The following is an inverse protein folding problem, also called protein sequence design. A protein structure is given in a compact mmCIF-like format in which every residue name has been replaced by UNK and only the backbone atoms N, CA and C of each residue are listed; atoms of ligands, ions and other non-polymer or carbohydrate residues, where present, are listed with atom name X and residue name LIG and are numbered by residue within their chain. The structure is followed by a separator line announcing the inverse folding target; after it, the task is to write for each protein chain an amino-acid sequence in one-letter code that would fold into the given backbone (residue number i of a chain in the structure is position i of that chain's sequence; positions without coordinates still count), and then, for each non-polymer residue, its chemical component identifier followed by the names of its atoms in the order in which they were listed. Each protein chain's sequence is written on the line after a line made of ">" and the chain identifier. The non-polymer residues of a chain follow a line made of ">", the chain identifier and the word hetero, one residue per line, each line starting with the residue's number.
data_IF_063663393325
#
_entry.id   IF_063663393325
#
_cell.length_a   1.000
_cell.length_b   1.000
_cell.length_c   1.000
_cell.angle_alpha   90.00
_cell.angle_beta   90.00
_cell.angle_gamma   90.00
#
_symmetry.space_group_name_H-M   'P 1'
#
loop_
_entity.id
_entity.type
_entity.pdbx_description
1 polymer ?
#
# COMPACT_ATOMS: atom_id res chain seq x y z
N UNK A 1 18.39 4.69 15.45
CA UNK A 1 17.22 4.88 15.10
C UNK A 1 16.77 3.11 15.29
N UNK A 2 15.72 3.79 15.89
CA UNK A 2 14.74 2.56 16.49
C UNK A 2 13.88 2.14 14.86
N UNK A 3 14.63 1.05 14.63
CA UNK A 3 13.52 0.55 13.27
C UNK A 3 11.75 0.18 13.71
N UNK A 4 11.31 0.59 13.35
CA UNK A 4 9.43 0.11 13.32
C UNK A 4 9.85 -1.55 13.36
N UNK A 5 8.88 -2.07 13.92
CA UNK A 5 8.86 -3.41 14.20
C UNK A 5 8.25 -3.72 12.91
N UNK A 6 8.40 -5.02 11.91
CA UNK A 6 7.67 -5.42 10.68
C UNK A 6 6.31 -5.71 11.38
N UNK A 7 5.22 -5.82 10.87
CA UNK A 7 4.01 -6.48 11.32
C UNK A 7 3.32 -7.25 10.22
N UNK A 8 2.92 -8.67 11.24
CA UNK A 8 2.26 -9.47 10.23
C UNK A 8 0.62 -9.64 10.55
N UNK A 9 0.00 -9.40 9.66
CA UNK A 9 -1.48 -9.90 9.82
C UNK A 9 -1.55 -11.29 9.99
N UNK A 10 -2.05 -11.79 11.48
CA UNK A 10 -2.30 -12.90 11.13
C UNK A 10 -3.89 -13.53 11.90
N UNK A 11 -5.26 -13.98 10.98
CA UNK A 11 -6.08 -14.09 11.56
C UNK A 11 -6.93 -13.05 12.53
N UNK A 12 -6.24 -11.93 11.76
CA UNK A 12 -7.11 -10.61 12.43
C UNK A 12 -6.43 -9.96 13.81
N UNK A 13 -5.30 -10.41 13.76
CA UNK A 13 -4.11 -10.26 14.90
C UNK A 13 -2.97 -9.72 14.68
N UNK A 14 -2.33 -8.28 15.04
CA UNK A 14 -0.98 -7.66 14.78
C UNK A 14 0.25 -8.33 15.41
N UNK A 15 1.11 -9.48 14.37
CA UNK A 15 1.77 -10.19 15.21
C UNK A 15 3.05 -9.28 14.54
N UNK A 16 4.27 -9.56 15.67
CA UNK A 16 5.77 -8.54 14.99
C UNK A 16 6.33 -10.09 14.20
N UNK A 17 6.76 -9.79 12.80
CA UNK A 17 7.43 -10.59 12.43
C UNK A 17 9.21 -10.76 13.39
N UNK A 18 9.51 -11.83 13.02
CA UNK A 18 11.17 -12.05 14.04
C UNK A 18 11.81 -11.75 13.08
N UNK A 19 11.74 -11.79 11.62
CA UNK A 19 12.68 -11.34 10.63
C UNK A 19 11.87 -10.10 9.15
N UNK A 20 12.36 -9.20 8.87
CA UNK A 20 12.02 -8.82 7.76
C UNK A 20 12.21 -9.61 6.30
N UNK A 21 11.05 -10.02 5.34
CA UNK A 21 11.62 -10.47 4.18
C UNK A 21 12.49 -9.53 3.27
N UNK A 22 12.86 -8.13 2.97
CA UNK A 22 13.58 -7.58 2.10
C UNK A 22 15.04 -7.06 2.83
N UNK A 23 14.97 -7.45 4.45
CA UNK A 23 16.20 -7.35 5.24
C UNK A 23 17.62 -7.73 4.17
N UNK A 24 17.31 -9.01 3.81
CA UNK A 24 18.80 -9.61 2.86
C UNK A 24 18.99 -9.07 1.60
N UNK A 25 18.48 -8.35 1.20
CA UNK A 25 18.15 -7.21 0.02
C UNK A 25 18.65 -5.93 0.34
N UNK A 26 18.32 -5.43 1.08
CA UNK A 26 18.70 -3.84 1.79
C UNK A 26 20.05 -3.27 0.97
N UNK A 27 20.75 -4.16 0.80
CA UNK A 27 22.09 -3.21 -0.23
C UNK A 27 21.77 -3.25 -1.41
N UNK A 28 19.91 -3.58 -1.85
CA UNK A 28 20.21 -3.17 -3.33
C UNK A 28 19.55 -1.76 -3.17
N UNK A 29 20.13 -1.22 -4.34
CA UNK A 29 19.65 0.88 -4.49
C UNK A 29 17.71 1.01 -4.71
N UNK A 30 17.66 -0.32 -5.82
CA UNK A 30 16.61 -0.21 -6.43
C UNK A 30 15.37 -1.08 -5.72
N UNK A 31 14.01 -0.49 -5.04
CA UNK A 31 13.07 -0.91 -4.55
C UNK A 31 12.93 -2.10 -4.81
N UNK A 32 11.99 -1.91 -6.58
CA UNK A 32 11.67 -2.98 -7.20
C UNK A 32 12.32 -4.47 -7.18
N UNK A 33 13.96 -4.07 -7.67
CA UNK A 33 14.87 -4.73 -7.88
C UNK A 33 14.54 -5.61 -5.78
N UNK A 34 14.83 -5.36 -4.91
CA UNK A 34 14.30 -5.69 -3.55
C UNK A 34 13.53 -6.46 -3.47
N UNK A 35 12.10 -6.06 -3.69
CA UNK A 35 10.68 -6.95 -3.77
C UNK A 35 11.04 -8.01 -4.81
N UNK A 36 11.65 -8.19 -6.00
CA UNK A 36 11.60 -8.91 -7.00
C UNK A 36 12.46 -10.02 -6.53
N UNK A 37 13.63 -9.71 -6.23
CA UNK A 37 14.90 -10.13 -5.30
C UNK A 37 14.30 -10.89 -4.14
N UNK A 38 13.21 -10.47 -3.07
CA UNK A 38 12.29 -11.38 -2.28
C UNK A 38 11.71 -12.47 -2.91
N UNK A 39 11.37 -12.56 -3.61
CA UNK A 39 10.33 -13.30 -4.48
C UNK A 39 8.73 -12.99 -4.56
N UNK A 40 8.94 -11.49 -4.93
CA UNK A 40 7.44 -10.96 -4.47
C UNK A 40 7.00 -10.37 -5.59
N UNK A 41 6.21 -9.95 -6.64
CA UNK A 41 5.69 -9.55 -7.80
C UNK A 41 4.55 -8.95 -7.52
N UNK A 42 3.95 -7.74 -8.07
CA UNK A 42 3.05 -6.46 -7.83
C UNK A 42 1.43 -7.25 -8.36
N UNK A 43 0.31 -7.16 -7.62
CA UNK A 43 -0.62 -8.15 -7.38
C UNK A 43 -1.62 -7.05 -7.70
N UNK A 44 -1.86 -6.15 -6.98
CA UNK A 44 -2.94 -5.07 -7.16
C UNK A 44 -2.57 -3.89 -6.27
N UNK A 45 -3.47 -2.97 -5.98
CA UNK A 45 -3.40 -1.76 -5.03
C UNK A 45 -4.77 -1.11 -5.17
N UNK A 46 -4.48 -0.32 -4.15
CA UNK A 46 -5.60 0.60 -4.10
C UNK A 46 -5.49 2.42 -4.32
N UNK A 47 -5.79 3.04 -5.07
CA UNK A 47 -5.26 4.72 -5.29
C UNK A 47 -4.09 4.25 -6.18
N UNK A 48 -3.33 5.37 -6.31
CA UNK A 48 -2.42 5.71 -6.93
C UNK A 48 -1.61 6.80 -6.55
N UNK A 49 0.09 7.07 -6.98
CA UNK A 49 0.82 7.98 -5.93
C UNK A 49 -0.19 9.48 -7.04
N UNK A 50 -0.69 9.34 -8.31
CA UNK A 50 -0.80 10.62 -8.90
C UNK A 50 -2.34 11.20 -8.53
N UNK A 51 -3.07 10.04 -8.10
CA UNK A 51 -4.30 10.73 -7.73
C UNK A 51 -5.01 10.90 -6.29
N UNK A 52 -4.12 10.19 -5.00
CA UNK A 52 -4.49 9.97 -4.24
C UNK A 52 -3.01 10.33 -3.20
N UNK A 53 -3.39 11.18 -1.89
CA UNK A 53 -2.14 11.38 -1.03
C UNK A 53 -2.17 10.30 -0.01
N UNK A 54 -2.56 8.95 -0.28
CA UNK A 54 -2.64 8.05 0.53
C UNK A 54 -3.00 6.75 0.13
N UNK A 55 -2.13 5.85 -0.52
CA UNK A 55 -2.37 5.01 -1.50
C UNK A 55 -1.46 3.79 -0.79
N UNK A 56 -2.07 1.88 -1.38
CA UNK A 56 -1.45 1.20 -1.09
C UNK A 56 -1.07 0.21 -2.88
N UNK A 57 0.10 -0.26 -2.21
CA UNK A 57 0.96 -1.07 -3.29
C UNK A 57 0.80 -2.50 -2.73
N UNK A 58 0.15 -3.48 -3.40
CA UNK A 58 -0.32 -5.24 -2.94
C UNK A 58 1.20 -5.75 -3.82
N UNK A 59 1.88 -6.55 -3.08
CA UNK A 59 2.34 -7.34 -3.71
C UNK A 59 2.33 -9.08 -2.97
N UNK A 60 2.38 -9.89 -4.02
CA UNK A 60 2.13 -11.04 -3.75
C UNK A 60 3.53 -12.20 -4.05
N UNK A 61 4.15 -13.09 -3.28
CA UNK A 61 4.92 -14.20 -3.27
C UNK A 61 4.65 -15.17 -4.67
N UNK A 62 5.44 -15.43 -5.20
CA UNK A 62 5.65 -16.29 -6.35
C UNK A 62 5.30 -17.65 -5.97
N UNK A 63 4.75 -18.64 -6.69
CA UNK A 63 3.92 -19.94 -6.21
C UNK A 63 5.33 -20.89 -6.01
N UNK A 64 6.57 -20.71 -6.67
CA UNK A 64 7.45 -21.41 -5.99
C UNK A 64 8.05 -21.20 -4.70
N UNK A 65 7.74 -20.65 -3.70
CA UNK A 65 7.48 -20.32 -2.35
C UNK A 65 5.80 -20.56 -1.52
N UNK A 66 5.01 -20.79 -2.52
CA UNK A 66 4.29 -21.18 -1.39
C UNK A 66 4.21 -22.24 -0.15
N UNK A 67 3.71 -21.65 0.81
CA UNK A 67 3.95 -22.51 2.07
C UNK A 67 4.66 -21.71 3.11
N UNK A 68 5.60 -20.39 2.76
CA UNK A 68 6.30 -19.88 3.82
C UNK A 68 5.39 -18.60 4.16
N UNK A 69 5.20 -18.21 4.94
CA UNK A 69 3.95 -17.01 5.51
C UNK A 69 5.79 -15.76 5.14
N UNK A 70 5.24 -15.00 4.99
CA UNK A 70 3.94 -14.21 4.76
C UNK A 70 4.13 -14.42 3.27
N UNK A 71 2.95 -14.49 2.49
CA UNK A 71 2.09 -14.42 1.26
C UNK A 71 2.27 -13.03 0.71
N UNK A 72 2.08 -12.42 1.33
CA UNK A 72 1.53 -10.62 0.83
C UNK A 72 2.49 -9.96 1.39
N UNK A 73 3.20 -8.76 1.03
CA UNK A 73 3.71 -7.66 1.09
C UNK A 73 3.36 -7.19 0.82
N UNK A 74 2.50 -5.55 1.97
CA UNK A 74 1.70 -4.60 1.73
C UNK A 74 2.93 -2.78 1.78
N UNK A 75 2.66 -1.92 0.99
CA UNK A 75 3.32 -1.02 1.12
C UNK A 75 2.21 0.70 1.31
N UNK A 76 2.39 0.77 2.45
CA UNK A 76 1.48 1.93 2.69
C UNK A 76 1.92 3.59 2.29
N UNK A 77 1.71 4.08 1.14
CA UNK A 77 2.44 4.98 1.16
C UNK A 77 1.99 6.73 1.38
N UNK A 78 2.40 7.32 1.87
CA UNK A 78 2.13 8.82 1.49
C UNK A 78 2.91 9.55 0.89
N UNK A 79 2.92 10.97 0.56
CA UNK A 79 3.64 11.92 -0.24
C UNK A 79 5.38 12.26 0.49
N UNK A 80 5.95 11.22 0.03
CA UNK A 80 7.49 11.49 0.72
C UNK A 80 7.88 10.02 1.35
N UNK A 81 7.05 8.99 2.18
CA UNK A 81 7.29 8.26 3.09
C UNK A 81 5.96 6.94 3.19
N UNK A 82 6.98 5.86 3.12
CA UNK A 82 6.29 4.47 3.06
C UNK A 82 6.68 3.22 4.15
N UNK A 83 5.17 2.70 5.03
CA UNK A 83 5.45 1.49 5.35
C UNK A 83 5.25 0.19 4.71
N UNK A 84 6.14 -0.50 5.49
CA UNK A 84 6.04 -2.02 4.99
C UNK A 84 5.13 -2.90 5.72
N UNK A 85 4.26 -3.56 5.67
CA UNK A 85 3.55 -4.58 6.08
C UNK A 85 3.53 -5.94 5.63
N UNK A 86 3.10 -6.88 6.37
CA UNK A 86 2.68 -8.11 6.11
C UNK A 86 1.74 -8.83 6.14
N UNK A 87 0.93 -9.50 5.12
CA UNK A 87 0.13 -10.65 5.65
C UNK A 87 0.28 -12.06 5.17
N UNK A 88 -0.42 -12.98 6.68
CA UNK A 88 0.36 -14.52 6.22
C UNK A 88 -0.54 -14.91 5.07
N UNK A 89 -2.17 -14.52 4.28
CA UNK A 89 -2.81 -15.24 3.65
C UNK A 89 -3.73 -14.30 2.96
N UNK A 90 -4.11 -14.58 1.82
CA UNK A 90 -5.38 -13.73 1.52
C UNK A 90 -6.85 -13.10 2.69
N UNK A 91 -7.17 -14.25 3.42
CA UNK A 91 -8.05 -13.67 3.85
C UNK A 91 -7.76 -12.19 5.10
N UNK A 92 -6.45 -12.46 5.64
CA UNK A 92 -5.62 -11.88 6.30
C UNK A 92 -5.29 -10.21 6.12
N UNK A 93 -5.00 -10.20 4.45
CA UNK A 93 -4.90 -9.02 3.52
C UNK A 93 -6.02 -8.07 3.38
N UNK A 94 -7.44 -9.36 2.96
CA UNK A 94 -8.75 -8.63 2.75
C UNK A 94 -9.16 -7.83 3.70
N UNK A 95 -8.87 -8.15 5.47
CA UNK A 95 -8.89 -7.73 6.74
C UNK A 95 -8.60 -6.70 6.79
N UNK A 96 -7.11 -6.49 6.55
CA UNK A 96 -6.38 -5.06 6.34
C UNK A 96 -7.12 -4.32 5.16
N UNK A 97 -7.17 -4.44 3.57
CA UNK A 97 -8.01 -3.72 3.23
C UNK A 97 -8.89 -3.29 3.95
N UNK A 98 -9.83 -3.78 4.93
CA UNK A 98 -11.26 -3.46 4.85
C UNK A 98 -11.04 -2.25 6.06
N UNK A 99 -9.79 -2.39 7.07
CA UNK A 99 -9.55 -1.12 7.96
C UNK A 99 -9.14 -0.10 7.56
N UNK A 100 -8.12 -0.69 6.26
CA UNK A 100 -8.04 0.50 5.70
C UNK A 100 -8.80 1.36 4.42
N UNK A 101 -9.55 1.09 3.79
CA UNK A 101 -10.04 1.51 2.37
C UNK A 101 -11.00 2.29 3.65
N UNK A 102 -11.61 2.77 4.64
CA UNK A 102 -12.21 4.26 4.63
C UNK A 102 -11.48 5.14 4.59
N UNK A 103 -10.22 4.83 5.36
CA UNK A 103 -9.19 5.95 5.44
C UNK A 103 -8.10 6.46 4.36
N UNK A 104 -8.39 5.42 2.96
CA UNK A 104 -7.53 5.76 1.95
C UNK A 104 -8.89 6.74 1.18
N UNK A 105 -10.07 6.14 1.18
CA UNK A 105 -11.23 6.55 0.89
C UNK A 105 -11.32 8.59 1.09
N UNK A 106 -11.37 7.85 2.28
CA UNK A 106 -11.62 9.69 2.90
C UNK A 106 -10.24 10.60 2.74
N UNK A 107 -9.39 9.81 2.48
CA UNK A 107 -7.87 10.86 2.11
C UNK A 107 -7.90 11.39 0.43
N UNK A 108 -9.11 10.35 -0.42
CA UNK A 108 -9.08 10.92 -1.57
C UNK A 108 -10.08 11.47 -1.52
N UNK A 109 -11.05 11.70 -0.91
CA UNK A 109 -12.14 12.69 -0.98
C UNK A 109 -11.78 13.87 -0.79
N UNK A 110 -11.39 14.03 0.09
CA UNK A 110 -10.63 15.28 1.15
C UNK A 110 -9.47 15.95 0.39
N UNK A 111 -8.86 15.49 -0.43
CA UNK A 111 -7.89 16.11 -1.43
C UNK A 111 -8.64 16.22 -2.51
N UNK A 112 -9.66 16.05 -3.29
CA UNK A 112 -10.70 16.31 -3.67
C UNK A 112 -10.90 17.62 -3.85
N UNK A 113 -11.70 17.85 -2.52
CA UNK A 113 -12.40 19.01 -1.78
C UNK A 113 -11.27 20.20 -1.92
N UNK A 114 -10.12 19.59 -1.03
CA UNK A 114 -9.10 20.51 -1.25
C UNK A 114 -8.71 20.95 -2.68
N UNK A 115 -8.80 20.07 -2.99
CA UNK A 115 -8.45 20.90 -5.24
C UNK A 115 -9.75 21.55 -5.42
N UNK A 116 -11.07 21.61 -5.17
CA UNK A 116 -12.29 22.43 -5.44
C UNK A 116 -12.04 23.49 -4.79
N UNK A 117 -11.37 23.67 -3.81
CA UNK A 117 -11.41 25.08 -3.28
C UNK A 117 -10.07 25.72 -3.56
N UNK A 118 -9.43 24.98 -4.46
CA UNK A 118 -8.10 25.93 -5.11
C UNK A 118 -9.32 27.23 -6.18
N UNK A 119 -9.60 27.86 -6.08
CA UNK A 119 -10.53 28.89 -6.98
C UNK A 119 -9.73 29.37 -8.12
N UNK A 120 -8.74 28.86 -8.84
CA UNK A 120 -8.04 28.57 -10.63
C UNK A 120 -8.81 27.79 -10.90
N UNK A 121 -9.55 26.43 -10.17
CA UNK A 121 -10.05 25.98 -11.46
C UNK A 121 -11.54 26.31 -12.48
N UNK A 122 -11.16 26.88 -13.58
CA UNK A 122 -12.13 27.18 -14.65
C UNK A 122 -13.75 26.02 -14.59
N UNK A 123 -13.21 25.23 -13.90
CA UNK A 123 -14.73 24.18 -13.92
C UNK A 123 -15.00 23.64 -12.64
N UNK A 124 -15.58 24.55 -11.97
CA UNK A 124 -16.77 23.95 -10.83
C UNK A 124 -16.74 22.41 -10.39
N UNK A 125 -17.09 21.83 -8.95
CA UNK A 125 -17.58 20.58 -8.36
C UNK A 125 -17.66 19.69 -9.84
N UNK A 126 -18.79 19.92 -10.92
CA UNK A 126 -19.31 18.86 -11.92
C UNK A 126 -18.23 18.45 -12.63
N UNK A 127 -17.44 19.39 -13.15
CA UNK A 127 -16.12 19.39 -14.17
C UNK A 127 -14.90 18.56 -13.74
N UNK A 128 -14.71 18.59 -12.70
CA UNK A 128 -13.75 17.64 -11.95
C UNK A 128 -13.97 16.30 -11.91
N UNK A 129 -15.69 15.86 -11.28
CA UNK A 129 -16.34 15.09 -11.40
C UNK A 129 -16.55 13.65 -12.80
N UNK A 130 -16.64 14.84 -13.74
CA UNK A 130 -16.93 14.50 -14.79
C UNK A 130 -15.16 13.98 -15.44
N UNK A 131 -14.12 14.88 -15.33
CA UNK A 131 -12.92 14.24 -15.81
C UNK A 131 -12.54 12.98 -14.82
N UNK A 132 -12.74 13.01 -13.74
CA UNK A 132 -12.27 11.65 -13.01
C UNK A 132 -13.25 10.27 -13.54
N UNK A 133 -14.21 10.17 -14.04
CA UNK A 133 -14.95 9.68 -14.52
C UNK A 133 -14.98 9.07 -15.68
N UNK A 134 -14.25 9.74 -16.32
CA UNK A 134 -13.64 9.13 -17.87
C UNK A 134 -12.43 8.17 -17.85
#
# INVERSE_FOLDING_TARGET
>A
MTTLPFMLTTSGTWDQLESDPLAPFSHLDDWDEQVKSAGYYKWGGLGTQDDIPLWLEIYRVHTDKEGSAPCFLVVLSNSGHFEVLYAESAPALMELQSRWAPAIQAAAVTDLLGRLDDSSSKYGFAGLVRKALQ
#
